data_IF_744314274423
#
_entry.id   IF_744314274423
#
_cell.length_a   1.000
_cell.length_b   1.000
_cell.length_c   1.000
_cell.angle_alpha   90.00
_cell.angle_beta   90.00
_cell.angle_gamma   90.00
#
_symmetry.space_group_name_H-M   'P 1'
#
loop_
_entity.id
_entity.type
_entity.pdbx_description
1 polymer ?
#
# COMPACT_ATOMS: atom_id res chain seq x y z
N UNK A 1 -10.18 -14.92 -0.31
CA UNK A 1 -11.22 -13.99 -0.59
C UNK A 1 -12.20 -14.51 -2.42
N UNK A 2 -11.06 -15.04 -2.96
CA UNK A 2 -12.05 -15.12 -4.07
C UNK A 2 -12.90 -16.18 -4.25
N UNK A 3 -12.89 -17.32 -3.42
CA UNK A 3 -14.12 -18.29 -3.49
C UNK A 3 -14.95 -18.11 -2.62
N UNK A 4 -15.85 -17.85 -3.46
CA UNK A 4 -17.25 -17.38 -3.37
C UNK A 4 -18.00 -18.37 -2.06
N UNK A 5 -17.92 -19.27 -2.13
CA UNK A 5 -18.74 -20.05 -1.21
C UNK A 5 -18.45 -20.03 0.72
N UNK A 6 -16.57 -20.48 0.18
CA UNK A 6 -16.11 -19.86 1.90
C UNK A 6 -17.13 -18.43 2.09
N UNK A 7 -16.18 -17.21 1.35
CA UNK A 7 -16.60 -15.90 1.69
C UNK A 7 -18.64 -16.24 2.22
N UNK A 8 -19.32 -16.64 1.12
CA UNK A 8 -20.64 -16.57 1.44
C UNK A 8 -21.17 -17.29 3.27
N UNK A 9 -20.31 -18.38 3.06
CA UNK A 9 -20.65 -19.12 4.24
C UNK A 9 -20.34 -18.19 5.74
N UNK A 10 -18.86 -17.47 5.39
CA UNK A 10 -18.81 -16.35 6.41
C UNK A 10 -19.64 -15.35 6.80
N UNK A 11 -19.96 -15.02 6.04
CA UNK A 11 -21.52 -13.53 5.38
C UNK A 11 -22.71 -14.52 6.09
N UNK A 12 -22.99 -15.54 6.15
CA UNK A 12 -23.93 -16.24 6.55
C UNK A 12 -23.89 -16.72 8.11
N UNK A 13 -22.51 -17.27 8.83
CA UNK A 13 -22.66 -17.25 10.15
C UNK A 13 -22.31 -15.86 10.91
N UNK A 14 -21.61 -14.61 10.75
CA UNK A 14 -21.29 -13.69 11.20
C UNK A 14 -22.59 -12.90 10.68
N UNK A 15 -23.81 -12.70 11.47
CA UNK A 15 -24.78 -11.87 10.89
C UNK A 15 -24.77 -10.39 11.08
N UNK A 16 -23.53 -9.91 12.26
CA UNK A 16 -23.59 -8.53 13.11
C UNK A 16 -22.03 -8.09 12.32
N UNK A 17 -21.91 -7.66 11.04
CA UNK A 17 -20.87 -7.08 10.47
C UNK A 17 -21.40 -6.06 9.91
N UNK A 18 -20.59 -4.88 10.85
CA UNK A 18 -21.28 -3.27 10.20
C UNK A 18 -20.26 -2.99 8.87
N UNK A 19 -19.13 -3.40 9.05
CA UNK A 19 -17.97 -3.01 8.02
C UNK A 19 -17.04 -4.21 7.71
N UNK A 20 -16.53 -4.02 6.25
CA UNK A 20 -15.11 -4.69 5.98
C UNK A 20 -14.22 -3.90 5.46
N UNK A 21 -12.99 -4.30 6.29
CA UNK A 21 -11.75 -3.81 5.97
C UNK A 21 -10.81 -4.91 4.70
N UNK A 22 -10.59 -4.38 3.71
CA UNK A 22 -10.35 -5.15 2.68
C UNK A 22 -8.81 -5.21 2.15
N UNK A 23 -7.95 -5.97 3.19
CA UNK A 23 -6.25 -6.04 3.00
C UNK A 23 -5.69 -6.86 1.94
N UNK A 24 -7.00 -7.99 1.27
CA UNK A 24 -6.23 -8.98 1.00
C UNK A 24 -5.97 -9.03 -0.46
N UNK A 25 -4.87 -8.88 -1.21
CA UNK A 25 -4.41 -8.65 -2.67
C UNK A 25 -2.65 -9.04 -2.67
N UNK A 26 -2.66 -9.50 -4.09
CA UNK A 26 -0.78 -9.39 -3.81
C UNK A 26 -0.46 -8.21 -4.39
N UNK A 27 0.68 -7.77 -3.59
CA UNK A 27 1.56 -6.50 -3.40
C UNK A 27 2.76 -6.11 -4.37
N UNK A 28 3.72 -7.30 -4.58
CA UNK A 28 4.70 -6.77 -5.24
C UNK A 28 4.73 -6.34 -6.51
N UNK A 29 4.70 -5.14 -6.32
CA UNK A 29 4.98 -4.74 -8.42
C UNK A 29 6.00 -5.51 -9.07
N UNK A 30 7.23 -5.70 -8.75
CA UNK A 30 7.68 -6.77 -9.53
C UNK A 30 6.79 -7.98 -10.25
N UNK A 31 6.76 -8.99 -9.09
CA UNK A 31 5.58 -9.86 -9.68
C UNK A 31 4.75 -9.66 -10.57
N UNK A 32 3.83 -8.56 -9.85
CA UNK A 32 2.79 -7.90 -10.85
C UNK A 32 3.50 -7.62 -12.73
N UNK A 33 4.79 -7.38 -12.61
CA UNK A 33 5.05 -7.39 -13.91
C UNK A 33 5.31 -8.74 -14.84
N UNK A 34 5.76 -9.83 -13.89
CA UNK A 34 6.02 -10.96 -14.23
C UNK A 34 4.78 -11.91 -14.84
N UNK A 35 3.60 -11.69 -13.70
CA UNK A 35 2.91 -12.43 -13.81
C UNK A 35 1.30 -11.66 -13.67
N UNK A 36 1.20 -10.71 -14.20
CA UNK A 36 0.08 -9.72 -14.94
C UNK A 36 -1.38 -10.35 -14.28
N UNK A 37 -1.50 -11.25 -14.92
CA UNK A 37 -3.06 -12.25 -14.81
C UNK A 37 -3.39 -12.51 -13.53
N UNK A 38 -2.17 -13.31 -13.01
CA UNK A 38 -2.20 -13.33 -11.44
C UNK A 38 -2.61 -12.12 -10.35
N UNK A 39 -2.15 -11.24 -10.39
CA UNK A 39 -2.75 -9.94 -10.27
C UNK A 39 -4.48 -9.37 -10.15
N UNK A 40 -4.69 -9.62 -11.28
CA UNK A 40 -6.00 -9.02 -12.12
C UNK A 40 -6.68 -9.98 -11.56
N UNK A 41 -7.04 -11.49 -11.63
CA UNK A 41 -7.85 -12.68 -11.22
C UNK A 41 -7.73 -12.52 -9.87
N UNK A 42 -6.88 -12.36 -8.59
CA UNK A 42 -6.92 -12.39 -7.84
C UNK A 42 -7.41 -10.63 -7.15
N UNK A 43 -6.53 -9.82 -7.73
CA UNK A 43 -6.99 -8.67 -6.72
C UNK A 43 -8.48 -7.63 -6.78
N UNK A 44 -8.54 -8.22 -8.47
CA UNK A 44 -10.35 -7.24 -8.91
C UNK A 44 -11.17 -8.77 -8.18
N UNK A 45 -10.95 -9.94 -8.97
CA UNK A 45 -11.52 -11.05 -8.42
C UNK A 45 -12.40 -11.58 -7.41
N UNK A 46 -11.36 -10.91 -6.13
CA UNK A 46 -11.40 -10.74 -4.63
C UNK A 46 -12.56 -10.00 -4.35
N UNK A 47 -12.41 -8.85 -4.82
CA UNK A 47 -13.37 -7.66 -4.44
C UNK A 47 -14.49 -7.55 -5.11
N UNK A 48 -14.49 -8.04 -6.19
CA UNK A 48 -15.75 -8.09 -7.02
C UNK A 48 -16.50 -9.45 -5.91
N UNK A 49 -16.05 -10.47 -5.81
CA UNK A 49 -17.23 -11.35 -5.06
C UNK A 49 -17.01 -10.52 -3.82
N UNK A 50 -16.22 -10.21 -2.71
CA UNK A 50 -16.10 -9.34 -1.62
C UNK A 50 -17.96 -8.11 -1.69
N UNK A 51 -18.19 -7.33 -2.82
CA UNK A 51 -19.06 -6.24 -2.82
C UNK A 51 -20.36 -7.00 -3.10
N UNK A 52 -20.11 -8.14 -3.87
CA UNK A 52 -21.39 -9.07 -4.50
C UNK A 52 -21.98 -9.62 -3.28
N UNK A 53 -21.21 -10.13 -2.39
CA UNK A 53 -21.72 -10.87 -1.23
C UNK A 53 -22.59 -9.69 0.43
N UNK A 54 -21.00 -8.48 0.04
CA UNK A 54 -21.52 -7.24 0.69
C UNK A 54 -23.02 -7.06 0.55
N UNK A 55 -23.33 -7.06 -0.74
CA UNK A 55 -25.07 -6.73 -1.33
C UNK A 55 -26.25 -7.47 -0.67
N UNK A 56 -25.79 -8.72 -1.65
CA UNK A 56 -26.36 -9.66 -0.19
C UNK A 56 -26.97 -9.88 0.91
N UNK A 57 -25.71 -9.14 1.79
CA UNK A 57 -25.86 -9.57 3.06
C UNK A 57 -26.18 -8.38 3.90
N UNK A 58 -26.78 -6.94 3.09
CA UNK A 58 -26.95 -5.42 3.54
C UNK A 58 -25.81 -5.11 4.09
N UNK A 59 -24.28 -5.83 3.71
CA UNK A 59 -23.35 -4.94 4.84
C UNK A 59 -22.92 -3.81 3.76
N UNK A 60 -23.01 -2.32 4.18
CA UNK A 60 -22.73 -1.16 3.09
C UNK A 60 -21.69 -0.78 3.65
N UNK A 61 -20.61 -1.03 4.66
CA UNK A 61 -19.52 -0.21 4.27
C UNK A 61 -17.94 -0.87 4.34
N UNK A 62 -17.25 -0.13 3.28
CA UNK A 62 -15.85 -0.77 2.97
C UNK A 62 -14.92 0.00 3.46
N UNK A 63 -13.61 -0.52 3.94
CA UNK A 63 -12.85 0.72 3.82
C UNK A 63 -11.54 -0.34 2.91
N UNK A 64 -10.92 0.32 1.81
CA UNK A 64 -10.10 -0.47 0.58
C UNK A 64 -8.76 -0.17 1.16
N UNK A 65 -7.77 -0.80 1.18
CA UNK A 65 -6.79 -0.80 1.18
C UNK A 65 -6.19 -0.57 -0.12
N UNK A 66 -6.26 0.71 -0.86
CA UNK A 66 -5.43 1.45 -2.01
C UNK A 66 -4.18 1.49 -1.80
N UNK A 67 -3.47 2.36 -3.16
CA UNK A 67 -2.06 2.29 -3.10
C UNK A 67 -1.68 4.10 -3.06
N UNK A 68 -0.42 4.70 -3.22
CA UNK A 68 -0.16 5.80 -4.04
C UNK A 68 0.22 5.15 -5.33
N UNK A 69 0.19 3.73 -6.11
CA UNK A 69 0.40 3.49 -7.29
C UNK A 69 -0.89 3.93 -8.03
N UNK A 70 -1.98 3.92 -7.49
CA UNK A 70 -2.59 5.13 -8.42
C UNK A 70 -2.63 6.02 -9.03
N UNK A 71 -1.49 6.82 -8.78
CA UNK A 71 -1.26 8.15 -9.08
C UNK A 71 -0.39 8.01 -10.30
N UNK A 72 0.21 7.09 -10.53
CA UNK A 72 1.30 6.49 -11.37
C UNK A 72 2.83 7.52 -11.09
N UNK A 73 2.91 8.04 -11.85
CA UNK A 73 3.99 9.40 -12.04
C UNK A 73 3.51 10.83 -11.82
N UNK A 74 3.27 11.01 -10.77
CA UNK A 74 2.69 12.36 -10.63
C UNK A 74 2.75 13.96 -11.18
N UNK A 75 2.21 14.45 -12.08
CA UNK A 75 2.45 16.04 -12.35
C UNK A 75 3.17 16.83 -11.20
N UNK A 76 2.47 16.94 -10.22
CA UNK A 76 3.05 17.86 -9.40
C UNK A 76 2.67 16.95 -7.53
N UNK A 77 4.07 17.45 -6.79
CA UNK A 77 4.80 17.09 -5.68
C UNK A 77 4.24 18.09 -4.43
N UNK A 78 3.95 17.74 -3.36
CA UNK A 78 3.18 16.64 -2.78
C UNK A 78 1.90 16.59 -3.62
N UNK A 79 1.49 14.79 -3.86
CA UNK A 79 0.18 14.34 -4.79
C UNK A 79 -0.82 14.59 -3.73
N UNK A 80 -2.10 15.13 -4.14
CA UNK A 80 -3.36 14.96 -3.17
C UNK A 80 -4.10 14.07 -3.92
N UNK A 81 -5.58 13.59 -3.22
CA UNK A 81 -6.10 12.95 -3.35
C UNK A 81 -7.68 13.55 -4.55
N UNK A 82 -7.12 14.72 -5.15
CA UNK A 82 -8.10 15.62 -6.38
C UNK A 82 -7.11 14.73 -7.75
N UNK A 83 -5.59 14.98 -7.23
CA UNK A 83 -4.84 14.11 -8.48
C UNK A 83 -5.74 13.16 -9.37
N UNK A 84 -5.56 13.00 -10.64
CA UNK A 84 -6.33 11.87 -11.66
C UNK A 84 -5.65 10.78 -11.14
N UNK A 85 -6.05 9.73 -11.62
CA UNK A 85 -5.36 8.19 -11.42
C UNK A 85 -4.31 8.17 -13.09
N UNK A 86 -2.94 8.36 -12.94
CA UNK A 86 -2.07 8.48 -14.28
C UNK A 86 -2.13 7.09 -14.42
N UNK A 87 -1.15 6.91 -15.52
CA UNK A 87 -0.61 5.89 -16.31
C UNK A 87 -0.04 5.17 -15.04
N UNK A 88 -0.93 3.75 -15.12
CA UNK A 88 0.02 2.64 -13.85
C UNK A 88 1.18 2.17 -14.75
N UNK A 89 2.31 2.67 -13.85
CA UNK A 89 3.37 2.24 -14.05
C UNK A 89 4.09 0.35 -13.74
N UNK A 90 2.77 -0.25 -12.92
CA UNK A 90 2.59 -1.67 -12.88
C UNK A 90 1.04 -2.58 -13.23
N UNK A 91 1.20 -3.59 -13.27
CA UNK A 91 -0.19 -4.17 -13.00
C UNK A 91 -0.78 -4.18 -12.09
N UNK A 92 0.17 -4.10 -10.75
CA UNK A 92 -0.26 -3.99 -9.53
C UNK A 92 -1.00 -2.35 -9.55
N UNK A 93 -0.40 -1.41 -9.83
CA UNK A 93 -1.02 -0.02 -9.94
C UNK A 93 -2.52 -0.20 -10.94
N UNK A 94 -2.41 -0.88 -11.39
CA UNK A 94 -3.95 -0.79 -12.58
C UNK A 94 -4.43 -1.61 -11.75
N UNK A 95 -4.54 -2.55 -11.04
CA UNK A 95 -5.58 -3.60 -10.10
C UNK A 95 -6.02 -2.52 -9.27
N UNK A 96 -5.32 -1.77 -8.84
CA UNK A 96 -5.98 -0.91 -7.24
C UNK A 96 -6.30 0.62 -8.06
N UNK A 97 -6.07 1.14 -9.46
CA UNK A 97 -6.99 1.99 -10.44
C UNK A 97 -8.65 1.44 -10.19
N UNK A 98 -8.29 -0.25 -10.75
CA UNK A 98 -9.75 -0.34 -11.39
C UNK A 98 -10.48 -0.84 -9.82
N UNK A 99 -9.81 -1.45 -8.74
CA UNK A 99 -10.23 -1.57 -7.65
C UNK A 99 -11.55 -0.43 -7.14
N UNK A 100 -10.68 0.56 -7.11
CA UNK A 100 -11.21 2.20 -6.73
C UNK A 100 -12.06 2.47 -7.44
N UNK A 101 -12.30 2.37 -8.88
CA UNK A 101 -13.38 2.27 -10.08
C UNK A 101 -14.51 1.21 -9.72
N UNK A 102 -14.05 0.46 -9.68
CA UNK A 102 -15.37 -0.83 -9.33
C UNK A 102 -16.03 -0.24 -7.76
N UNK A 103 -15.00 -0.09 -7.13
CA UNK A 103 -16.35 0.41 -5.23
C UNK A 103 -16.88 1.78 -6.05
N UNK A 104 -15.98 3.01 -6.53
CA UNK A 104 -16.93 4.02 -6.70
C UNK A 104 -18.53 3.60 -7.68
N UNK A 105 -18.46 2.71 -8.78
CA UNK A 105 -19.76 2.29 -9.51
C UNK A 105 -20.05 1.63 -8.13
N UNK A 106 -20.12 1.02 -7.07
CA UNK A 106 -21.25 0.18 -6.45
C UNK A 106 -22.23 1.02 -5.62
N UNK A 107 -22.79 0.35 -4.93
CA UNK A 107 -23.80 1.48 -3.67
C UNK A 107 -23.13 1.44 -2.46
N UNK A 108 -22.29 0.47 -2.10
CA UNK A 108 -21.62 0.94 -0.64
C UNK A 108 -21.05 2.03 -0.60
N UNK A 109 -20.84 1.98 0.80
CA UNK A 109 -20.25 3.55 1.29
C UNK A 109 -18.79 2.79 1.21
N UNK A 110 -17.54 3.71 1.13
CA UNK A 110 -16.11 3.53 1.08
C UNK A 110 -15.30 4.60 1.34
N UNK A 111 -14.49 4.02 1.87
CA UNK A 111 -13.31 4.98 2.21
C UNK A 111 -12.10 4.05 1.27
N UNK A 112 -11.50 4.72 0.30
CA UNK A 112 -9.95 3.70 -0.40
C UNK A 112 -8.95 5.16 0.67
N UNK A 113 -8.08 4.24 1.65
CA UNK A 113 -7.12 4.55 2.06
C UNK A 113 -5.76 4.44 1.08
N UNK A 114 -5.02 5.11 0.78
CA UNK A 114 -3.92 5.19 -0.46
C UNK A 114 -2.90 5.05 -0.26
N UNK A 115 -2.23 4.26 0.40
CA UNK A 115 -0.60 3.82 1.49
C UNK A 115 0.07 4.85 0.04
N UNK A 116 1.10 5.11 1.12
CA UNK A 116 2.60 5.07 0.79
C UNK A 116 3.21 4.08 1.20
N UNK A 117 4.25 4.37 1.53
CA UNK A 117 5.18 3.18 1.94
C UNK A 117 5.58 2.95 3.20
N UNK A 118 4.55 2.08 3.89
CA UNK A 118 4.58 1.38 5.51
C UNK A 118 5.94 0.85 6.05
N UNK A 119 6.10 1.29 6.80
CA UNK A 119 7.52 1.14 7.35
C UNK A 119 7.32 0.80 8.99
N UNK A 120 8.56 0.37 9.66
CA UNK A 120 8.51 -0.37 10.80
C UNK A 120 7.81 -1.25 11.71
N UNK A 121 7.76 -1.41 12.71
CA UNK A 121 6.78 -2.27 13.58
C UNK A 121 6.73 -2.08 14.68
N UNK A 122 5.28 -2.96 15.58
CA UNK A 122 4.65 -2.26 16.81
C UNK A 122 5.75 -2.51 17.76
N UNK A 123 5.81 -0.87 18.60
CA UNK A 123 6.92 -1.40 20.16
C UNK A 123 7.21 -2.22 20.98
N UNK A 124 6.08 -3.17 21.10
CA UNK A 124 6.15 -4.08 21.29
C UNK A 124 7.06 -5.37 20.86
N UNK A 125 7.29 -5.27 19.80
CA UNK A 125 8.12 -6.25 19.11
C UNK A 125 8.11 -7.29 18.87
N UNK A 126 6.07 -7.97 19.47
CA UNK A 126 5.09 -8.93 19.10
C UNK A 126 4.62 -8.58 17.36
N UNK A 127 4.79 -8.39 16.51
CA UNK A 127 4.44 -7.70 15.25
C UNK A 127 5.34 -7.08 14.55
N UNK A 128 5.74 -7.75 13.85
CA UNK A 128 6.95 -6.73 12.43
C UNK A 128 6.36 -7.41 10.94
N UNK A 129 7.26 -7.15 10.09
CA UNK A 129 6.92 -7.72 8.64
C UNK A 129 7.68 -9.38 8.59
N UNK A 130 6.70 -10.00 8.54
CA UNK A 130 7.49 -11.37 8.18
C UNK A 130 6.45 -11.86 7.53
N UNK A 131 7.11 -11.45 5.74
CA UNK A 131 6.88 -11.67 4.63
C UNK A 131 7.18 -13.41 4.55
N UNK A 132 5.91 -14.39 3.85
CA UNK A 132 6.01 -15.51 4.11
C UNK A 132 7.13 -15.92 2.84
N UNK A 133 7.37 -15.22 1.35
CA UNK A 133 8.81 -14.90 1.00
C UNK A 133 9.83 -14.16 1.23
N UNK A 134 10.95 -13.95 0.51
CA UNK A 134 12.44 -12.91 0.69
C UNK A 134 11.13 -11.40 0.88
N UNK A 135 11.94 -10.94 1.56
CA UNK A 135 11.66 -8.83 1.66
C UNK A 135 12.05 -8.50 0.41
N UNK A 136 10.87 -7.76 -0.05
CA UNK A 136 11.07 -6.81 -1.32
C UNK A 136 11.02 -5.55 -0.76
N UNK A 137 10.74 -5.12 0.04
CA UNK A 137 10.72 -3.90 0.77
C UNK A 137 11.70 -3.20 1.29
N UNK A 138 11.77 -2.08 1.59
CA UNK A 138 13.56 -1.46 1.54
C UNK A 138 13.65 -1.72 3.52
N UNK A 139 13.17 -1.49 4.10
CA UNK A 139 13.25 -1.32 5.49
C UNK A 139 14.10 -2.99 5.71
N UNK A 140 12.64 -3.64 5.11
CA UNK A 140 12.85 -5.23 6.00
C UNK A 140 14.08 -6.03 5.58
N UNK A 141 14.72 -5.34 3.87
CA UNK A 141 15.93 -5.76 3.79
C UNK A 141 17.02 -5.02 4.14
N UNK A 142 16.94 -4.12 4.75
CA UNK A 142 18.40 -3.15 5.47
C UNK A 142 18.27 -4.02 7.22
N UNK A 143 17.43 -4.23 7.30
CA UNK A 143 17.10 -5.28 8.39
C UNK A 143 18.00 -6.42 8.52
N UNK A 144 17.45 -7.08 7.30
CA UNK A 144 18.20 -8.37 6.93
C UNK A 144 19.69 -8.76 7.02
N UNK A 145 20.49 -7.34 6.18
CA UNK A 145 21.68 -7.09 6.13
C UNK A 145 22.35 -6.80 7.42
N UNK A 146 21.65 -5.48 8.15
CA UNK A 146 22.14 -5.27 9.61
C UNK A 146 22.00 -6.61 10.78
N UNK A 147 21.14 -7.57 10.17
CA UNK A 147 20.99 -8.75 11.13
C UNK A 147 21.98 -9.53 10.92
N UNK A 148 22.81 -9.91 9.43
CA UNK A 148 23.42 -10.57 8.83
C UNK A 148 23.04 -11.87 8.52
N UNK A 149 22.03 -11.72 8.08
CA UNK A 149 20.82 -13.03 7.20
C UNK A 149 21.60 -12.39 5.82
N UNK A 150 21.23 -11.23 5.37
CA UNK A 150 21.73 -11.09 4.18
C UNK A 150 23.13 -10.54 4.10
N UNK A 151 24.15 -10.85 3.06
CA UNK A 151 25.34 -9.60 2.67
C UNK A 151 25.37 -8.76 2.46
N UNK A 152 24.62 -8.24 1.35
CA UNK A 152 24.32 -7.07 1.37
C UNK A 152 23.10 -6.93 0.45
N UNK A 153 22.37 -5.55 0.34
CA UNK A 153 21.25 -5.47 -0.39
C UNK A 153 21.53 -4.60 -1.95
N UNK A 154 20.80 -5.05 -2.62
CA UNK A 154 20.93 -3.90 -4.20
C UNK A 154 20.38 -2.38 -3.96
N UNK A 155 20.98 -1.25 -4.35
CA UNK A 155 19.68 -0.22 -4.35
C UNK A 155 19.42 -0.07 -5.94
N UNK A 156 18.65 0.29 -6.41
CA UNK A 156 18.08 -0.35 -7.46
C UNK A 156 17.82 1.55 -8.35
N UNK A 157 18.91 1.64 -9.00
CA UNK A 157 19.06 3.03 -9.78
C UNK A 157 19.76 3.92 -8.87
N UNK A 158 20.78 4.96 -9.20
CA UNK A 158 21.25 6.05 -8.71
C UNK A 158 21.51 6.98 -9.45
N UNK A 159 20.80 7.19 -10.78
CA UNK A 159 20.59 8.33 -11.99
C UNK A 159 19.40 9.17 -12.24
N UNK A 160 18.69 8.80 -10.73
CA UNK A 160 17.09 9.02 -11.04
C UNK A 160 17.27 10.86 -10.52
N UNK A 161 16.02 11.84 -11.43
CA UNK A 161 16.89 13.19 -10.70
C UNK A 161 15.91 13.59 -9.73
N UNK A 162 16.85 13.43 -8.81
CA UNK A 162 16.81 13.48 -7.31
C UNK A 162 17.82 13.95 -6.38
N UNK A 163 18.19 14.26 -5.67
CA UNK A 163 18.68 15.06 -4.68
C UNK A 163 20.74 13.77 -4.60
N UNK A 164 20.58 12.89 -4.40
CA UNK A 164 21.36 11.57 -4.27
C UNK A 164 21.27 10.84 -5.33
N UNK A 165 19.86 10.76 -6.37
CA UNK A 165 20.48 9.97 -7.13
C UNK A 165 19.25 8.35 -7.03
N UNK A 166 18.74 8.35 -5.70
CA UNK A 166 17.98 7.48 -5.94
C UNK A 166 16.23 7.57 -5.61
N UNK A 167 15.83 6.65 -5.88
CA UNK A 167 14.08 7.20 -5.37
C UNK A 167 13.68 8.00 -4.28
N UNK A 168 12.93 8.70 -4.76
CA UNK A 168 11.89 9.49 -3.05
C UNK A 168 10.70 8.84 -3.04
N UNK A 169 10.46 8.87 -1.77
CA UNK A 169 9.56 7.53 -1.04
C UNK A 169 8.49 8.58 -0.08
N UNK A 170 7.51 8.66 0.20
CA UNK A 170 7.16 8.82 1.85
C UNK A 170 6.63 7.40 2.47
N UNK A 171 7.06 7.70 4.14
CA UNK A 171 7.70 6.37 4.45
C UNK A 171 6.67 6.83 6.07
N UNK A 172 5.42 6.05 6.14
CA UNK A 172 4.41 5.98 7.38
C UNK A 172 4.82 4.64 8.02
N UNK A 173 4.40 5.38 9.56
CA UNK A 173 5.11 4.26 10.92
C UNK A 173 3.56 3.43 10.51
N UNK A 174 4.26 2.06 10.40
CA UNK A 174 2.81 0.75 10.05
C UNK A 174 1.53 1.27 11.47
N UNK A 175 2.00 1.55 12.53
CA UNK A 175 1.01 1.77 13.76
C UNK A 175 0.07 3.31 13.28
N UNK A 176 0.78 4.23 13.00
CA UNK A 176 -0.15 5.32 12.55
C UNK A 176 -1.04 4.87 11.41
N UNK A 177 -0.57 4.10 10.29
CA UNK A 177 -1.49 3.14 9.45
C UNK A 177 -2.60 2.76 9.80
N UNK A 178 -1.97 1.76 10.94
CA UNK A 178 -3.34 0.89 11.83
C UNK A 178 -4.78 1.95 12.10
N UNK A 179 -3.50 3.01 12.76
CA UNK A 179 -4.67 3.97 14.01
C UNK A 179 -5.59 4.68 12.40
N UNK A 180 -5.33 4.84 11.59
CA UNK A 180 -5.74 5.33 9.87
C UNK A 180 -7.34 3.95 10.01
N UNK A 181 -7.31 2.87 10.16
CA UNK A 181 -7.92 1.88 9.57
C UNK A 181 -9.00 1.97 10.46
N UNK A 182 -8.79 2.69 11.93
CA UNK A 182 -9.75 2.63 12.74
C UNK A 182 -10.12 3.96 13.15
N UNK A 183 -10.23 5.08 12.52
CA UNK A 183 -10.32 6.29 12.17
C UNK A 183 -11.65 6.20 11.07
N UNK A 184 -11.28 5.20 10.17
CA UNK A 184 -11.73 4.98 8.64
C UNK A 184 -13.03 4.60 9.01
N UNK A 185 -13.07 3.27 10.15
CA UNK A 185 -14.33 2.59 10.27
C UNK A 185 -15.15 3.45 11.18
N UNK A 186 -14.93 4.22 12.15
CA UNK A 186 -15.33 5.24 12.83
C UNK A 186 -16.11 5.92 12.44
N UNK A 187 -15.27 6.75 11.26
CA UNK A 187 -15.94 7.86 10.35
C UNK A 187 -17.24 7.30 9.36
N UNK A 188 -16.59 6.09 8.96
CA UNK A 188 -17.68 5.37 7.98
C UNK A 188 -18.99 4.95 8.74
N UNK A 189 -18.88 4.27 9.74
CA UNK A 189 -20.33 4.00 10.86
C UNK A 189 -20.63 5.10 11.09
N UNK A 190 -19.87 6.13 11.43
CA UNK A 190 -21.26 7.77 11.64
C UNK A 190 -21.78 7.96 10.50
N UNK A 191 -20.94 8.39 9.65
CA UNK A 191 -21.56 8.67 8.27
C UNK A 191 -22.63 8.20 7.42
N UNK A 192 -23.11 8.27 6.87
CA UNK A 192 -24.07 7.96 5.59
C UNK A 192 -23.58 8.58 3.75
N UNK A 193 -23.60 7.21 2.79
CA UNK A 193 -23.32 8.20 1.86
C UNK A 193 -22.11 8.32 1.30
N UNK A 194 -21.13 8.25 1.89
CA UNK A 194 -19.44 8.24 1.84
C UNK A 194 -18.88 7.74 0.90
N UNK A 195 -18.43 8.30 0.02
CA UNK A 195 -17.41 7.65 -1.19
C UNK A 195 -15.74 8.50 -0.70
N UNK A 196 -14.82 8.32 -0.35
CA UNK A 196 -13.75 9.00 -0.34
C UNK A 196 -12.56 8.12 -0.26
N UNK A 197 -11.34 9.55 -0.88
CA UNK A 197 -10.32 8.58 -0.55
C UNK A 197 -9.13 9.51 0.28
N UNK A 198 -8.29 8.67 1.24
CA UNK A 198 -7.59 9.73 1.64
C UNK A 198 -5.71 9.02 1.51
N UNK A 199 -4.83 10.11 1.37
CA UNK A 199 -3.38 9.67 1.29
C UNK A 199 -3.16 9.07 2.93
N UNK A 200 -2.29 8.36 2.97
CA UNK A 200 -1.54 7.73 4.38
C UNK A 200 -0.43 7.69 3.87
N UNK A 201 0.22 8.99 4.37
CA UNK A 201 1.76 9.57 4.01
C UNK A 201 1.88 10.74 5.15
N UNK A 202 3.30 11.07 5.38
CA UNK A 202 3.91 12.05 6.84
C UNK A 202 3.97 13.28 5.44
N UNK A 203 3.44 13.02 4.17
CA UNK A 203 3.68 14.33 3.50
C UNK A 203 5.97 14.86 3.33
N UNK A 204 6.36 13.90 3.58
CA UNK A 204 7.59 14.56 3.25
C UNK A 204 7.98 13.00 2.40
N UNK A 205 8.69 13.55 1.31
CA UNK A 205 9.88 13.14 0.53
C UNK A 205 10.69 12.48 1.17
N UNK A 206 11.60 11.19 1.10
CA UNK A 206 12.99 10.74 2.07
C UNK A 206 13.53 9.54 0.60
N UNK A 207 14.43 10.05 0.27
CA UNK A 207 15.30 9.02 -0.71
C UNK A 207 15.60 7.62 -0.29
N UNK A 208 15.96 6.65 -1.10
CA UNK A 208 16.51 5.36 -0.48
C UNK A 208 18.05 5.99 0.24
N UNK A 209 18.66 6.79 -0.25
CA UNK A 209 19.89 6.51 0.37
C UNK A 209 19.89 7.60 1.49
N UNK A 210 19.10 8.58 2.36
CA UNK A 210 18.46 8.76 3.77
C UNK A 210 18.10 7.48 3.99
N UNK A 211 17.14 6.91 3.93
CA UNK A 211 16.84 5.88 4.42
C UNK A 211 18.05 5.06 5.21
N UNK A 212 18.71 4.36 4.38
CA UNK A 212 20.01 4.16 4.70
C UNK A 212 21.22 4.57 5.71
N UNK A 213 21.44 5.92 5.14
CA UNK A 213 22.00 6.75 5.98
C UNK A 213 21.72 6.98 7.66
N UNK A 214 20.03 6.89 7.60
CA UNK A 214 19.97 7.35 9.17
C UNK A 214 19.62 6.11 9.49
N UNK A 215 19.40 4.62 9.12
CA UNK A 215 19.32 3.21 10.14
C UNK A 215 21.03 3.44 9.71
N UNK A 216 21.58 3.50 9.56
CA UNK A 216 23.32 3.16 9.70
C UNK A 216 23.98 3.77 10.72
N UNK A 217 23.52 5.24 10.94
CA UNK A 217 23.45 6.43 12.06
C UNK A 217 23.08 6.53 13.26
N UNK A 218 21.52 5.39 13.35
CA UNK A 218 21.00 5.60 14.31
C UNK A 218 21.40 4.39 15.38
N UNK A 219 21.98 3.56 14.77
CA UNK A 219 22.44 1.83 15.15
C UNK A 219 24.14 1.50 15.00
N UNK A 220 24.42 2.39 14.48
CA UNK A 220 26.21 2.94 14.95
C UNK A 220 26.60 1.59 13.81
N UNK A 221 26.26 0.94 12.69
CA UNK A 221 26.69 0.27 11.58
C UNK A 221 26.70 0.75 10.61
N UNK A 222 27.36 -0.60 9.53
CA UNK A 222 27.57 -0.19 8.33
C UNK A 222 26.28 -1.12 7.30
N UNK A 223 25.85 -0.45 6.52
CA UNK A 223 24.45 -1.59 5.83
C UNK A 223 25.66 -1.87 4.47
N UNK A 224 25.69 -2.68 4.23
CA UNK A 224 26.44 -3.36 2.60
C UNK A 224 25.69 -3.16 1.71
N UNK A 225 25.73 -2.48 0.54
CA UNK A 225 24.98 -2.20 -1.14
C UNK A 225 25.73 -2.24 -2.41
N UNK A 226 24.97 -2.75 -3.08
CA UNK A 226 25.28 -2.26 -4.67
C UNK A 226 24.62 -1.97 -5.38
N UNK A 227 24.82 -0.76 -6.22
CA UNK A 227 24.29 -0.14 -7.06
C UNK A 227 23.83 -0.93 -8.11
N UNK A 228 22.51 -0.90 -8.65
CA UNK A 228 21.67 -1.74 -9.57
C UNK A 228 21.22 -1.10 -10.37
N UNK A 229 21.04 -1.79 -12.05
CA UNK A 229 20.10 -0.24 -13.04
C UNK A 229 18.65 -0.60 -11.83
N UNK A 230 17.93 0.65 -12.85
CA UNK A 230 17.05 1.20 -12.53
C UNK A 230 15.83 -0.01 -12.60
N UNK A 231 14.50 -0.72 -11.28
CA UNK A 231 13.91 -1.31 -11.38
C UNK A 231 12.51 -1.03 -12.06
N UNK A 232 12.25 -1.74 -13.31
CA UNK A 232 10.56 -1.67 -13.97
C UNK A 232 9.80 -1.44 -13.17
N UNK A 233 9.01 -0.34 -13.41
CA UNK A 233 7.72 0.29 -12.33
C UNK A 233 8.10 0.87 -11.67
N UNK A 234 9.01 1.02 -11.13
CA UNK A 234 9.27 2.51 -10.16
C UNK A 234 9.01 3.62 -10.56
N UNK A 235 8.71 4.62 -9.89
CA UNK A 235 8.37 6.31 -10.21
C UNK A 235 9.95 6.61 -9.18
N UNK A 236 10.26 7.53 -10.02
CA UNK A 236 10.84 8.78 -9.53
C UNK A 236 11.13 9.26 -8.09
N UNK A 237 9.82 10.12 -7.99
CA UNK A 237 9.36 11.00 -6.59
C UNK A 237 7.88 10.21 -6.84
N UNK A 238 7.47 10.13 -5.50
CA UNK A 238 6.12 10.42 -4.74
C UNK A 238 5.91 10.46 -3.44
N UNK A 239 5.35 11.36 -3.14
CA UNK A 239 5.03 11.78 -1.48
C UNK A 239 3.60 12.11 -1.23
N UNK A 240 3.14 12.05 -0.21
CA UNK A 240 1.70 12.79 -0.01
C UNK A 240 1.86 14.30 0.15
N UNK A 241 0.71 14.77 -0.25
CA UNK A 241 -0.34 15.99 0.38
C UNK A 241 -1.09 15.11 1.85
N UNK A 242 -0.88 15.39 2.76
CA UNK A 242 -1.67 14.66 3.95
C UNK A 242 -2.49 15.59 4.86
N UNK A 243 -2.50 16.81 3.94
CA UNK A 243 -3.77 18.12 4.64
C UNK A 243 -4.96 17.58 4.69
N UNK A 244 -5.83 16.35 3.75
CA UNK A 244 -6.96 16.46 4.03
C UNK A 244 -7.59 15.19 5.00
N UNK A 245 -6.33 14.25 5.93
CA UNK A 245 -6.37 13.65 6.78
C UNK A 245 -6.27 13.90 7.90
N UNK A 246 -5.56 14.79 7.93
CA UNK A 246 -5.01 15.88 9.31
C UNK A 246 -6.72 16.47 10.05
#
# INVERSE_FOLDING_TARGET
>A
CTDFEQMDRLFKEQKDIDAVIHFAAFKSVEESVRQPNKYFLNNIGSLETLINLMNSHNVNNIIFSSSCTVYGTPEFLPVNELAPFGKAESPYGETKQLCEKLIEDSEINSISLRYFNPVGSHPTSLIGDCSADKPNNLVPIICEVASGKRESMQIFGNDYNTIDGTCVRDYIHVVDLAKAHVMAVNHILNNTKIKTAYNLGVGNGVSVQEVIDSFQKVNNLEISYELGPRRAGDVEKIYSDNTKIK
#
